data_IF_898003442588
#
_entry.id   IF_898003442588
#
_cell.length_a   1.000
_cell.length_b   1.000
_cell.length_c   1.000
_cell.angle_alpha   90.00
_cell.angle_beta   90.00
_cell.angle_gamma   90.00
#
_symmetry.space_group_name_H-M   'P 1'
#
loop_
_entity.id
_entity.type
_entity.pdbx_description
1 polymer ?
#
# COMPACT_ATOMS: atom_id res chain seq x y z
N UNK A 1 -0.89 13.88 -9.79
CA UNK A 1 -2.23 14.08 -8.91
C UNK A 1 -1.88 13.45 -7.54
N UNK A 2 -1.29 12.55 -7.17
CA UNK A 2 -1.03 11.99 -6.18
C UNK A 2 -0.28 13.10 -5.18
N UNK A 3 0.56 13.50 -5.65
CA UNK A 3 1.56 14.82 -5.59
C UNK A 3 1.06 15.75 -4.81
N UNK A 4 -0.02 16.05 -5.48
CA UNK A 4 -0.59 17.44 -5.85
C UNK A 4 -1.98 17.40 -4.23
N UNK A 5 -2.16 15.66 -4.14
CA UNK A 5 -3.47 15.56 -3.07
C UNK A 5 -2.45 15.43 -1.70
N UNK A 6 -1.23 14.67 -2.29
CA UNK A 6 -0.12 14.65 -1.09
C UNK A 6 0.34 16.10 -0.15
N UNK A 7 0.75 16.64 -1.40
CA UNK A 7 1.33 18.36 -0.23
C UNK A 7 0.19 19.08 -0.15
N UNK A 8 -1.28 18.81 -0.93
CA UNK A 8 -2.47 19.30 -0.06
C UNK A 8 -2.97 18.83 1.11
N UNK A 9 -2.67 17.56 1.62
CA UNK A 9 -3.12 16.31 2.91
C UNK A 9 -1.96 17.61 3.98
N UNK A 10 -0.65 17.60 3.30
CA UNK A 10 0.20 18.54 4.14
C UNK A 10 0.45 19.66 4.66
N UNK A 11 -0.38 20.45 3.72
CA UNK A 11 -0.52 21.87 4.06
C UNK A 11 -2.08 21.84 4.66
N UNK A 12 -3.15 21.19 4.73
CA UNK A 12 -4.61 21.54 5.34
C UNK A 12 -4.39 20.30 6.99
N UNK A 13 -3.13 19.34 7.03
CA UNK A 13 -3.24 18.71 8.39
C UNK A 13 -2.46 18.46 8.86
N UNK A 14 -1.31 19.23 8.57
CA UNK A 14 0.14 18.88 9.05
C UNK A 14 0.61 17.96 10.19
N UNK A 15 -0.32 18.36 11.03
CA UNK A 15 -0.63 17.18 12.64
C UNK A 15 -0.86 15.38 12.22
N UNK A 16 -1.48 15.64 11.19
CA UNK A 16 -1.82 13.74 10.10
C UNK A 16 -1.44 13.20 9.61
N UNK A 17 -0.09 14.10 8.65
CA UNK A 17 0.61 13.84 7.50
C UNK A 17 2.37 13.42 8.75
N UNK A 18 2.78 12.40 7.75
CA UNK A 18 4.22 11.80 8.34
C UNK A 18 4.96 11.21 7.58
N UNK A 19 6.25 11.71 7.28
CA UNK A 19 7.05 11.09 6.08
C UNK A 19 8.61 10.75 7.17
N UNK A 20 8.75 9.63 6.45
CA UNK A 20 10.02 8.48 6.83
C UNK A 20 11.03 8.45 5.58
N UNK A 21 11.86 8.74 5.78
CA UNK A 21 13.35 8.68 4.40
C UNK A 21 14.32 8.23 5.20
N UNK A 22 15.24 7.27 4.28
CA UNK A 22 16.32 6.40 4.74
C UNK A 22 16.24 5.15 5.40
N UNK A 23 17.30 4.83 5.89
CA UNK A 23 17.87 3.66 7.26
C UNK A 23 17.86 3.73 8.44
N UNK A 24 17.81 5.46 8.50
CA UNK A 24 18.21 5.47 10.48
C UNK A 24 16.99 6.33 10.93
N UNK A 25 15.71 5.18 11.13
CA UNK A 25 14.81 6.37 11.98
C UNK A 25 13.96 5.40 13.06
N UNK A 26 15.16 4.57 13.83
CA UNK A 26 14.66 4.08 15.34
C UNK A 26 13.96 5.53 16.01
N UNK A 27 14.47 6.48 16.10
CA UNK A 27 14.22 7.71 16.95
C UNK A 27 13.13 8.36 16.77
N UNK A 28 11.94 8.63 15.63
CA UNK A 28 10.46 9.05 15.91
C UNK A 28 9.98 9.03 16.63
N UNK A 29 9.37 9.85 17.25
CA UNK A 29 8.08 10.03 18.12
C UNK A 29 6.99 9.95 17.25
N UNK A 30 6.65 9.05 16.32
CA UNK A 30 5.70 9.12 15.11
C UNK A 30 4.31 9.40 16.36
N UNK A 31 3.44 10.19 15.99
CA UNK A 31 1.93 10.30 16.56
C UNK A 31 1.24 9.34 16.26
N UNK A 32 0.66 8.38 17.27
CA UNK A 32 -0.42 7.40 17.01
C UNK A 32 -1.58 8.15 16.31
N UNK A 33 -1.85 9.23 16.33
CA UNK A 33 -3.37 10.39 15.38
C UNK A 33 -3.08 10.22 13.94
N UNK A 34 -1.66 9.73 13.50
CA UNK A 34 -1.42 10.21 12.08
C UNK A 34 -2.68 9.36 11.01
N UNK A 35 -2.82 10.19 9.99
CA UNK A 35 -3.79 9.20 9.14
C UNK A 35 -3.06 9.39 7.56
N UNK A 36 -1.84 9.81 7.21
CA UNK A 36 -1.64 9.60 5.90
C UNK A 36 0.31 9.16 6.01
N UNK A 37 0.63 8.47 5.93
CA UNK A 37 2.06 8.08 6.11
C UNK A 37 3.13 7.98 4.61
N UNK A 38 4.18 8.05 4.54
CA UNK A 38 4.57 8.14 3.50
C UNK A 38 6.14 7.57 3.94
N UNK A 39 6.01 6.21 3.27
CA UNK A 39 7.95 5.13 3.60
C UNK A 39 8.37 5.67 2.94
N UNK A 40 9.92 6.17 2.30
CA UNK A 40 10.99 5.54 1.53
C UNK A 40 11.99 4.92 2.33
N UNK A 41 12.18 4.02 2.22
CA UNK A 41 12.88 3.11 2.83
C UNK A 41 13.73 1.69 2.40
N UNK A 42 14.53 1.54 2.72
CA UNK A 42 15.30 0.36 3.13
C UNK A 42 15.56 -1.03 3.93
N UNK A 43 15.31 -0.23 5.08
CA UNK A 43 14.72 -0.93 6.35
C UNK A 43 13.82 -1.70 6.24
N UNK A 44 13.74 -3.10 6.37
CA UNK A 44 12.59 -3.38 6.79
C UNK A 44 11.93 -3.67 8.74
N UNK A 45 12.47 -3.44 9.75
CA UNK A 45 12.61 -3.12 10.69
C UNK A 45 11.39 -1.50 10.61
N UNK A 46 11.51 -0.89 9.81
CA UNK A 46 10.79 0.62 9.78
C UNK A 46 9.71 0.32 9.42
N UNK A 47 9.47 -0.54 8.08
CA UNK A 47 8.29 -1.02 7.49
C UNK A 47 7.45 -2.15 8.35
N UNK A 48 8.16 -3.05 9.44
CA UNK A 48 7.48 -3.75 10.70
C UNK A 48 6.83 -2.38 11.11
N UNK A 49 7.30 -1.41 11.75
CA UNK A 49 7.09 -0.65 12.64
C UNK A 49 5.38 0.32 11.93
N UNK A 50 5.31 -0.08 10.67
CA UNK A 50 3.76 0.47 10.22
C UNK A 50 2.58 -0.23 10.60
N UNK A 51 2.90 -1.34 11.18
CA UNK A 51 2.16 -2.25 12.43
C UNK A 51 1.17 -1.53 12.83
N UNK A 52 1.53 -0.30 13.77
CA UNK A 52 1.55 0.23 14.92
C UNK A 52 0.39 1.52 14.66
N UNK A 53 0.39 1.46 13.17
CA UNK A 53 -0.36 3.20 13.18
C UNK A 53 -1.77 2.57 12.29
N UNK A 54 -2.90 2.43 13.67
CA UNK A 54 -3.58 1.60 13.08
C UNK A 54 -5.57 2.46 12.49
N UNK A 55 -4.82 3.48 12.42
CA UNK A 55 -5.73 4.47 12.08
C UNK A 55 -5.16 5.52 10.78
N UNK A 56 -4.23 4.77 10.22
CA UNK A 56 -4.30 5.26 8.66
C UNK A 56 -5.00 5.09 7.58
N UNK A 57 -5.34 6.24 6.80
CA UNK A 57 -6.04 6.26 5.51
C UNK A 57 -5.52 6.28 4.17
N UNK A 58 -4.25 6.84 4.52
CA UNK A 58 -3.33 6.40 3.11
C UNK A 58 -1.85 6.08 4.15
N UNK A 59 -1.29 5.06 2.83
CA UNK A 59 -0.39 4.56 3.17
C UNK A 59 0.86 4.68 1.41
N UNK A 60 1.88 5.41 1.32
CA UNK A 60 2.89 5.42 0.49
C UNK A 60 3.80 4.55 1.37
N UNK A 61 4.08 3.49 0.09
CA UNK A 61 5.56 2.47 0.40
C UNK A 61 6.59 2.44 -0.46
N UNK A 62 7.17 3.12 -0.39
CA UNK A 62 8.74 2.61 -1.42
C UNK A 62 9.70 2.06 -0.73
N UNK A 63 9.60 0.78 -1.31
CA UNK A 63 10.96 -0.41 -0.55
C UNK A 63 11.36 -1.09 -1.37
N UNK A 64 12.88 -1.12 -1.95
CA UNK A 64 13.99 -1.73 -2.79
C UNK A 64 13.63 -3.21 -2.74
N UNK A 65 13.59 -4.15 -1.66
CA UNK A 65 13.91 -5.33 -1.62
C UNK A 65 12.62 -5.77 -1.38
N UNK A 66 12.46 -7.30 -2.04
CA UNK A 66 11.63 -7.97 -2.51
C UNK A 66 11.84 -9.85 -2.03
N UNK A 67 12.20 -9.79 -0.90
CA UNK A 67 12.35 -10.90 -0.27
C UNK A 67 11.10 -11.51 0.51
N UNK A 68 11.01 -12.84 1.16
CA UNK A 68 9.65 -13.36 1.82
C UNK A 68 9.25 -13.06 2.78
N UNK A 69 10.76 -11.94 3.78
CA UNK A 69 10.18 -11.61 5.06
C UNK A 69 9.46 -9.88 4.68
N UNK A 70 9.67 -9.30 3.75
CA UNK A 70 9.08 -7.86 3.19
C UNK A 70 7.78 -8.67 3.22
N UNK A 71 7.42 -10.03 2.59
CA UNK A 71 5.90 -10.21 2.20
C UNK A 71 5.32 -10.84 3.38
N UNK A 72 5.87 -11.10 4.40
CA UNK A 72 4.98 -11.63 5.46
C UNK A 72 5.29 -10.40 6.51
N UNK A 73 6.03 -9.26 6.54
CA UNK A 73 5.56 -8.05 7.01
C UNK A 73 4.31 -7.03 6.52
N UNK A 74 4.38 -7.72 4.87
CA UNK A 74 3.34 -6.60 4.10
C UNK A 74 1.84 -7.18 4.76
N UNK A 75 2.02 -8.59 4.79
CA UNK A 75 0.77 -9.37 5.17
C UNK A 75 0.33 -8.91 6.50
N UNK A 76 1.24 -8.87 7.91
CA UNK A 76 1.10 -8.42 9.60
C UNK A 76 0.51 -6.88 8.50
N UNK A 77 1.14 -6.15 7.87
CA UNK A 77 0.41 -4.58 7.90
C UNK A 77 -0.96 -4.73 6.98
N UNK A 78 -0.93 -5.58 6.45
CA UNK A 78 -2.51 -5.38 5.83
C UNK A 78 -3.55 -5.83 6.98
N UNK A 79 -3.10 -7.36 7.53
CA UNK A 79 -4.45 -7.42 8.66
C UNK A 79 -4.52 -6.41 9.93
N UNK A 80 -3.83 -5.27 9.84
CA UNK A 80 -3.85 -4.24 10.92
C UNK A 80 -4.42 -3.39 10.25
N UNK A 81 -4.17 -2.76 8.86
CA UNK A 81 -4.64 -1.39 8.46
C UNK A 81 -5.76 -1.50 8.35
N UNK A 82 -6.83 -1.57 9.08
CA UNK A 82 -8.50 -1.57 8.80
C UNK A 82 -9.11 -0.43 7.92
N UNK A 83 -8.49 0.57 8.78
CA UNK A 83 -8.92 1.94 8.01
C UNK A 83 -8.50 2.59 6.75
N UNK A 84 -7.56 1.80 6.24
CA UNK A 84 -6.70 2.06 4.43
C UNK A 84 -7.91 2.65 3.81
N UNK A 85 -8.15 3.89 3.04
CA UNK A 85 -8.44 4.15 2.19
C UNK A 85 -7.85 4.17 0.50
N UNK A 86 -6.28 4.57 0.91
CA UNK A 86 -5.53 4.68 -0.51
C UNK A 86 -4.04 3.77 -0.04
N UNK A 87 -3.75 2.30 -0.98
CA UNK A 87 -2.52 2.22 -0.55
C UNK A 87 -1.72 2.46 -1.94
N UNK A 88 0.00 3.26 -1.95
CA UNK A 88 0.47 3.46 -3.17
C UNK A 88 1.72 2.18 -2.34
N UNK A 89 2.39 1.42 -3.48
CA UNK A 89 3.14 0.66 -3.47
C UNK A 89 4.07 0.18 -4.63
N UNK A 90 5.40 0.92 -4.26
CA UNK A 90 6.62 0.67 -5.12
C UNK A 90 7.29 -0.01 -5.12
N UNK A 91 7.90 -0.58 -5.45
CA UNK A 91 8.86 -2.04 -5.05
C UNK A 91 9.26 -2.85 -6.38
N UNK A 92 10.56 -2.80 -7.04
CA UNK A 92 10.68 -3.50 -8.51
C UNK A 92 11.06 -4.84 -8.12
N UNK A 93 10.71 -5.70 -7.17
CA UNK A 93 10.87 -6.68 -6.98
C UNK A 93 9.52 -7.66 -6.12
N UNK A 94 8.63 -6.86 -6.15
CA UNK A 94 7.33 -6.88 -5.36
C UNK A 94 6.74 -8.11 -6.33
N UNK A 95 6.06 -10.21 -5.91
CA UNK A 95 5.50 -10.27 -6.34
C UNK A 95 4.76 -11.14 -5.67
N UNK A 96 3.42 -10.07 -6.01
CA UNK A 96 2.18 -10.18 -4.78
C UNK A 96 1.65 -11.31 -4.95
N UNK A 97 1.93 -11.95 -3.35
CA UNK A 97 1.09 -12.94 -2.55
C UNK A 97 0.46 -12.87 -1.57
N UNK A 98 0.43 -11.66 -1.23
CA UNK A 98 -0.59 -11.36 0.02
C UNK A 98 -2.14 -11.62 -0.13
N UNK A 99 -3.04 -12.60 0.11
CA UNK A 99 -3.83 -12.51 -0.19
C UNK A 99 -4.78 -11.45 1.12
N UNK A 100 -4.00 -11.42 2.22
CA UNK A 100 -4.26 -10.56 3.50
C UNK A 100 -4.80 -8.85 2.61
N UNK A 101 -4.29 -9.04 1.42
CA UNK A 101 -4.63 -6.97 0.61
C UNK A 101 -6.29 -7.34 0.91
N UNK A 102 -7.02 -8.55 0.84
CA UNK A 102 -8.32 -8.33 1.20
C UNK A 102 -9.07 -8.21 2.75
N UNK A 103 -7.88 -7.84 3.56
CA UNK A 103 -8.43 -7.53 4.77
C UNK A 103 -8.63 -6.16 5.09
N UNK A 104 -8.44 -4.89 3.78
CA UNK A 104 -8.29 -3.61 3.43
C UNK A 104 -9.47 -3.42 2.15
N UNK A 105 -10.71 -3.30 4.19
CA UNK A 105 -12.35 -3.74 3.25
C UNK A 105 -12.71 -1.78 2.99
N UNK A 106 -12.02 -1.21 3.31
CA UNK A 106 -12.30 0.11 3.09
C UNK A 106 -11.09 0.53 2.06
N UNK A 107 -10.48 0.07 1.40
CA UNK A 107 -9.55 0.56 0.87
C UNK A 107 -10.65 0.87 -1.07
N UNK A 108 -9.77 2.13 -1.34
CA UNK A 108 -11.12 2.65 -2.28
C UNK A 108 -9.92 3.04 -3.62
N UNK A 109 -8.68 2.80 -3.25
CA UNK A 109 -7.42 3.26 -4.18
C UNK A 109 -6.23 2.48 -3.68
N UNK A 110 -6.16 1.32 -4.92
CA UNK A 110 -4.54 1.08 -4.95
C UNK A 110 -3.94 0.56 -5.99
N UNK A 111 -2.98 2.06 -5.84
CA UNK A 111 -1.93 2.18 -6.88
C UNK A 111 -0.64 0.70 -6.35
N UNK A 112 -0.19 0.22 -7.23
CA UNK A 112 1.30 -0.64 -7.37
C UNK A 112 1.87 -0.22 -8.41
N UNK A 113 3.59 0.30 -8.41
CA UNK A 113 3.82 0.35 -9.48
C UNK A 113 5.56 -0.02 -9.62
N UNK A 114 6.14 -0.44 -10.44
CA UNK A 114 7.60 -0.86 -11.17
C UNK A 114 7.56 -2.33 -10.04
N UNK A 115 6.63 -2.92 -10.37
CA UNK A 115 6.33 -4.21 -9.35
C UNK A 115 6.15 -5.47 -10.52
N UNK A 116 6.97 -7.09 -9.74
CA UNK A 116 6.56 -7.95 -10.73
C UNK A 116 5.86 -8.82 -10.17
N UNK A 117 4.68 -8.31 -10.68
CA UNK A 117 3.43 -9.17 -9.68
C UNK A 117 2.73 -9.20 -11.56
N UNK A 118 2.82 -11.03 -11.71
CA UNK A 118 2.20 -11.45 -12.42
C UNK A 118 0.95 -11.65 -12.54
N UNK A 119 0.39 -11.66 -11.19
CA UNK A 119 -1.57 -11.78 -10.75
C UNK A 119 -1.71 -11.01 -9.95
N UNK A 120 -2.59 -10.37 -9.44
CA UNK A 120 -3.52 -9.97 -7.94
C UNK A 120 -4.23 -10.85 -7.45
N UNK A 121 -3.90 -10.78 -5.69
CA UNK A 121 -4.36 -11.94 -4.83
C UNK A 121 -6.00 -11.98 -4.93
N UNK A 122 -6.88 -13.39 -5.37
CA UNK A 122 -8.37 -13.65 -5.28
C UNK A 122 -9.22 -12.64 -4.50
N UNK A 123 -8.45 -12.64 -3.44
CA UNK A 123 -9.33 -11.63 -2.21
C UNK A 123 -9.35 -10.27 -2.54
N UNK A 124 -9.11 -9.73 -3.69
CA UNK A 124 -8.86 -8.09 -4.50
C UNK A 124 -10.71 -8.81 -4.47
N UNK A 125 -11.62 -9.59 -4.74
CA UNK A 125 -13.03 -9.54 -4.63
C UNK A 125 -13.41 -9.12 -2.89
N UNK A 126 -12.92 -8.95 -2.45
CA UNK A 126 -13.03 -8.74 -1.14
C UNK A 126 -12.95 -6.98 -0.66
N UNK A 127 -12.12 -6.21 -1.51
CA UNK A 127 -12.55 -4.91 -1.76
C UNK A 127 -13.77 -4.04 -2.27
N UNK A 128 -14.63 -4.54 -1.75
CA UNK A 128 -15.90 -3.95 -2.25
C UNK A 128 -16.16 -2.11 -2.43
N UNK A 129 -15.49 -1.54 -1.42
CA UNK A 129 -15.37 -0.13 -2.22
C UNK A 129 -14.06 0.50 -2.35
N UNK A 130 -13.41 -0.65 -3.40
CA UNK A 130 -12.35 -0.49 -4.31
C UNK A 130 -12.75 0.46 -5.32
N UNK A 131 -11.93 1.92 -5.79
CA UNK A 131 -12.66 2.44 -7.14
C UNK A 131 -12.01 2.57 -8.55
N UNK A 132 -10.36 2.41 -8.11
CA UNK A 132 -9.46 2.46 -8.80
C UNK A 132 -8.24 1.38 -8.63
N UNK A 133 -7.62 0.53 -10.10
CA UNK A 133 -6.62 -0.05 -9.39
C UNK A 133 -5.67 0.70 -10.49
N UNK A 134 -4.31 1.22 -9.93
CA UNK A 134 -3.49 1.53 -11.20
C UNK A 134 -2.36 0.72 -11.16
N UNK A 135 -1.87 -0.27 -12.06
CA UNK A 135 -1.07 -0.80 -12.15
C UNK A 135 0.36 -0.50 -13.30
N UNK A 136 1.58 -0.33 -12.97
CA UNK A 136 2.66 0.15 -13.93
C UNK A 136 3.78 -1.04 -13.48
N UNK A 137 3.68 -1.76 -14.17
CA UNK A 137 5.20 -2.62 -14.43
C UNK A 137 6.51 -2.36 -14.72
N UNK A 138 6.15 -0.74 -15.49
CA UNK A 138 7.50 -0.70 -16.13
C UNK A 138 7.87 -1.42 -17.26
N UNK A 139 7.40 -2.45 -17.45
CA UNK A 139 7.17 -3.40 -18.82
C UNK A 139 5.98 -3.57 -19.35
N UNK A 140 6.16 -4.19 -20.74
CA UNK A 140 5.10 -3.99 -21.95
C UNK A 140 3.90 -4.81 -21.67
N UNK A 141 4.41 -6.16 -21.48
CA UNK A 141 3.27 -7.45 -21.14
C UNK A 141 2.52 -7.58 -19.71
N UNK A 142 1.77 -6.97 -19.73
CA UNK A 142 0.64 -7.21 -18.53
C UNK A 142 -0.02 -8.21 -19.08
N UNK A 143 -0.04 -9.80 -18.47
CA UNK A 143 -0.32 -10.96 -18.83
C UNK A 143 -2.16 -10.93 -18.62
N UNK A 144 -2.73 -11.43 -19.89
CA UNK A 144 -4.42 -11.21 -19.41
C UNK A 144 -4.88 -11.90 -18.25
N UNK A 145 -4.32 -13.09 -17.06
CA UNK A 145 -4.32 -13.32 -16.08
C UNK A 145 -4.46 -12.34 -15.06
N UNK A 146 -3.45 -10.95 -15.09
CA UNK A 146 -3.03 -10.43 -14.25
C UNK A 146 -4.39 -9.84 -13.22
N UNK A 147 -5.41 -9.51 -13.53
CA UNK A 147 -6.84 -9.63 -12.48
C UNK A 147 -7.21 -10.91 -12.45
N UNK A 148 -7.64 -11.48 -11.16
CA UNK A 148 -7.99 -12.65 -10.37
C UNK A 148 -9.93 -12.48 -11.31
N UNK A 149 -9.85 -13.74 -11.98
CA UNK A 149 -11.47 -14.39 -12.65
C UNK A 149 -12.46 -14.11 -11.85
N UNK A 150 -12.32 -13.51 -9.93
CA UNK A 150 -13.57 -13.63 -9.93
C UNK A 150 -13.88 -12.03 -9.50
N UNK A 151 -14.13 -11.00 -10.12
CA UNK A 151 -14.41 -9.97 -9.58
C UNK A 151 -15.50 -9.20 -9.55
N UNK A 152 -16.72 -10.16 -9.39
CA UNK A 152 -18.14 -9.66 -9.24
C UNK A 152 -18.55 -8.87 -8.20
N UNK A 153 -17.56 -8.72 -6.83
CA UNK A 153 -17.97 -7.88 -6.00
C UNK A 153 -17.19 -6.39 -6.02
N UNK A 154 -16.28 -6.32 -7.17
CA UNK A 154 -16.17 -4.80 -7.43
C UNK A 154 -17.05 -4.16 -8.57
N UNK A 155 -17.66 -3.76 -7.95
CA UNK A 155 -19.17 -3.13 -8.71
C UNK A 155 -18.90 -1.35 -8.84
N UNK A 156 -17.86 -1.05 -7.89
CA UNK A 156 -17.26 0.29 -7.91
C UNK A 156 -16.46 0.55 -8.45
N UNK A 157 -15.48 -0.27 -8.83
CA UNK A 157 -14.00 -0.32 -9.76
C UNK A 157 -14.66 0.55 -11.27
N UNK A 158 -13.45 1.06 -11.58
CA UNK A 158 -13.73 1.81 -12.76
C UNK A 158 -12.53 2.05 -13.36
#
# INVERSE_FOLDING_TARGET
MHDLLQELAQCISPHQCFRIEGENELSYRIPETIRHLVVNTNNLEVVRKIEQFKNLHSLHLTYSKGDQDFIDVLTKIFETLRTIRLLYIDNQHLKMKPEAIGYLRHLRYLKIIRTSVAQLPRSLSNLYHLMFIIYDEGRLDIDNDFLPKDLNNLFNLR
#
